data_IF_792877711625
#
_entry.id   IF_792877711625
#
_cell.length_a   1.000
_cell.length_b   1.000
_cell.length_c   1.000
_cell.angle_alpha   90.00
_cell.angle_beta   90.00
_cell.angle_gamma   90.00
#
_symmetry.space_group_name_H-M   'P 1'
#
loop_
_entity.id
_entity.type
_entity.pdbx_description
1 polymer ?
#
# COMPACT_ATOMS: atom_id res chain seq x y z
N UNK A 1 43.42 25.72 30.08
CA UNK A 1 44.12 26.18 28.95
C UNK A 1 42.98 26.41 27.57
N UNK A 2 42.10 27.17 27.57
CA UNK A 2 41.31 27.19 26.11
C UNK A 2 41.65 27.44 25.10
N UNK A 3 41.87 26.63 24.33
CA UNK A 3 42.44 25.84 22.74
C UNK A 3 41.38 27.46 22.10
N UNK A 4 42.02 28.23 21.73
CA UNK A 4 41.63 29.43 20.71
C UNK A 4 41.14 28.08 19.14
N UNK A 5 40.36 27.57 19.28
CA UNK A 5 39.83 27.10 17.66
C UNK A 5 39.69 28.59 17.02
N UNK A 6 40.35 28.25 15.79
CA UNK A 6 40.51 29.32 14.68
C UNK A 6 39.33 28.97 13.77
N UNK A 7 38.25 30.08 13.14
CA UNK A 7 37.20 30.28 12.83
C UNK A 7 36.92 28.96 11.63
N UNK A 8 38.38 28.97 11.31
CA UNK A 8 38.07 28.16 10.01
C UNK A 8 38.00 26.68 10.42
N UNK A 9 38.87 26.51 11.68
CA UNK A 9 37.93 24.66 12.09
C UNK A 9 37.04 24.80 13.11
N UNK A 10 36.29 25.68 13.47
CA UNK A 10 34.79 25.67 13.45
C UNK A 10 34.01 25.08 12.58
N UNK A 11 34.24 25.91 11.17
CA UNK A 11 33.80 25.92 9.78
C UNK A 11 33.82 24.59 9.58
N UNK A 12 35.44 24.07 9.55
CA UNK A 12 35.11 22.50 9.47
C UNK A 12 34.14 21.47 10.02
N UNK A 13 34.60 21.84 11.13
CA UNK A 13 33.75 20.75 12.21
C UNK A 13 32.48 20.97 12.21
N UNK A 14 31.44 22.02 11.66
CA UNK A 14 30.14 22.08 11.22
C UNK A 14 30.15 21.89 9.96
N UNK A 15 30.55 21.73 8.94
CA UNK A 15 30.68 21.13 7.44
C UNK A 15 30.74 19.77 7.62
N UNK A 16 31.52 19.10 8.51
CA UNK A 16 31.58 17.71 8.93
C UNK A 16 30.40 17.07 9.18
N UNK A 17 30.00 17.63 10.84
CA UNK A 17 28.58 17.37 10.98
C UNK A 17 26.98 17.51 10.27
N UNK A 18 27.76 18.60 9.31
CA UNK A 18 26.42 18.30 8.25
C UNK A 18 26.49 17.17 7.07
N UNK A 19 27.91 16.92 7.18
CA UNK A 19 27.62 15.87 5.78
C UNK A 19 27.47 14.60 6.43
N UNK A 20 27.76 14.12 8.09
CA UNK A 20 27.43 13.25 8.92
C UNK A 20 25.97 13.19 8.92
N UNK A 21 25.75 14.12 9.12
CA UNK A 21 23.79 13.53 9.09
C UNK A 21 23.29 13.67 8.13
N UNK A 22 23.78 14.42 6.83
CA UNK A 22 23.27 14.10 5.79
C UNK A 22 23.26 12.79 5.05
N UNK A 23 24.36 11.99 5.58
CA UNK A 23 24.49 10.53 5.25
C UNK A 23 24.24 9.78 5.90
N UNK A 24 23.93 10.11 7.23
CA UNK A 24 23.03 8.86 8.47
C UNK A 24 21.07 9.32 7.45
N UNK A 25 20.74 10.65 7.25
CA UNK A 25 19.55 10.84 6.71
C UNK A 25 19.17 10.22 5.77
N UNK A 26 20.09 10.17 4.25
CA UNK A 26 20.19 9.25 3.29
C UNK A 26 20.05 7.69 3.53
N UNK A 27 20.78 7.09 4.31
CA UNK A 27 20.48 5.79 5.18
C UNK A 27 19.58 5.48 5.51
N UNK A 28 19.24 6.26 6.54
CA UNK A 28 18.19 5.70 7.15
C UNK A 28 16.60 5.67 6.34
N UNK A 29 16.49 6.68 4.62
CA UNK A 29 15.95 6.73 4.20
C UNK A 29 15.70 6.21 3.27
N UNK A 30 16.89 5.04 2.16
CA UNK A 30 17.04 4.14 1.61
C UNK A 30 16.67 3.15 2.39
N UNK A 31 16.73 2.85 3.42
CA UNK A 31 16.70 1.29 4.35
C UNK A 31 15.06 1.60 4.59
N UNK A 32 14.18 2.81 5.14
CA UNK A 32 12.93 2.69 5.56
C UNK A 32 12.06 2.54 4.08
N UNK A 33 12.22 3.46 3.41
CA UNK A 33 11.32 3.55 2.01
C UNK A 33 11.78 3.18 1.12
N UNK A 34 10.69 2.45 0.00
CA UNK A 34 10.97 1.82 -1.15
C UNK A 34 10.18 3.08 -2.35
N UNK A 35 11.01 3.12 -3.37
CA UNK A 35 10.11 3.69 -4.56
C UNK A 35 9.63 2.25 -5.46
N UNK A 36 8.32 2.36 -5.58
CA UNK A 36 7.54 1.23 -6.51
C UNK A 36 6.89 2.15 -7.55
N UNK A 37 6.72 1.48 -8.78
CA UNK A 37 5.53 2.00 -10.27
C UNK A 37 4.56 1.24 -9.96
N UNK A 38 3.27 2.08 -10.33
CA UNK A 38 1.93 1.48 -10.70
C UNK A 38 2.26 0.87 -11.90
N UNK A 39 1.73 -0.85 -12.54
CA UNK A 39 1.50 -1.25 -13.51
C UNK A 39 -0.03 -1.84 -13.52
N UNK A 40 -0.28 -1.29 -14.34
CA UNK A 40 -1.91 -1.62 -15.03
C UNK A 40 -3.18 -0.67 -14.35
N UNK A 41 -4.30 -0.93 -14.30
CA UNK A 41 -5.48 -0.07 -14.10
C UNK A 41 -5.98 -0.59 -13.19
N UNK A 42 -5.58 -1.58 -12.19
CA UNK A 42 -6.64 -2.55 -11.33
C UNK A 42 -6.83 -1.55 -9.74
N UNK A 43 -6.12 -0.51 -9.60
CA UNK A 43 -6.79 0.54 -8.95
C UNK A 43 -7.30 2.09 -9.00
N UNK A 44 -7.63 2.50 -10.77
CA UNK A 44 -8.11 3.31 -10.95
C UNK A 44 -9.37 3.38 -10.17
N UNK A 45 -10.13 4.90 -9.59
CA UNK A 45 -9.52 5.79 -9.70
C UNK A 45 -8.27 6.37 -9.33
N UNK A 46 -8.13 5.94 -7.48
CA UNK A 46 -7.46 6.14 -6.98
C UNK A 46 -5.61 5.82 -7.30
N UNK A 47 -5.36 4.92 -8.03
CA UNK A 47 -3.66 5.11 -8.48
C UNK A 47 -3.84 4.92 -9.97
N UNK A 48 -2.98 5.45 -10.47
CA UNK A 48 -2.80 5.21 -12.13
C UNK A 48 -1.83 4.31 -12.68
N UNK A 49 -1.77 3.89 -14.05
CA UNK A 49 -0.52 3.29 -14.50
C UNK A 49 0.35 4.28 -14.82
N UNK A 50 1.53 4.39 -14.44
CA UNK A 50 2.70 4.94 -13.84
C UNK A 50 2.92 5.89 -12.41
N UNK A 51 1.66 5.87 -11.95
CA UNK A 51 1.80 6.72 -10.42
C UNK A 51 3.27 5.75 -10.11
N UNK A 52 4.07 6.76 -9.04
CA UNK A 52 5.20 5.94 -8.31
C UNK A 52 5.13 6.55 -7.11
N UNK A 53 4.98 5.58 -5.94
CA UNK A 53 4.85 5.45 -4.68
C UNK A 53 6.06 5.34 -3.50
N UNK A 54 6.28 6.00 -2.95
CA UNK A 54 6.42 5.80 -1.53
C UNK A 54 5.88 4.84 -0.89
N UNK A 55 6.83 4.03 -0.19
CA UNK A 55 5.79 2.10 0.44
C UNK A 55 7.25 2.26 1.28
N UNK A 56 6.41 1.77 2.58
CA UNK A 56 7.57 1.11 3.98
C UNK A 56 6.75 -0.35 5.00
N UNK A 57 7.38 -0.94 5.35
CA UNK A 57 6.50 -2.17 5.76
C UNK A 57 7.31 -2.01 7.83
N UNK A 58 7.84 -1.05 7.41
CA UNK A 58 9.01 -0.62 8.87
C UNK A 58 7.59 -1.01 9.80
N UNK A 59 7.70 -1.99 10.77
CA UNK A 59 7.03 -2.04 11.83
C UNK A 59 5.24 -2.09 10.93
N UNK A 60 4.81 -2.63 10.17
CA UNK A 60 3.33 -2.17 9.35
C UNK A 60 2.85 -3.55 10.12
N UNK A 61 1.45 -3.08 10.42
CA UNK A 61 0.88 -3.99 10.43
C UNK A 61 -0.58 -4.07 9.67
N UNK A 62 -1.25 -3.99 8.44
CA UNK A 62 -2.30 -4.08 7.95
C UNK A 62 -3.67 -3.59 8.65
N UNK A 63 -4.29 -2.57 7.95
CA UNK A 63 -5.71 -2.42 8.44
C UNK A 63 -6.66 -1.88 7.20
N UNK A 64 -7.60 -2.24 7.55
CA UNK A 64 -8.70 -2.05 6.60
C UNK A 64 -8.61 -0.74 6.05
N UNK A 65 -8.99 -0.44 4.74
CA UNK A 65 -8.80 0.77 3.71
C UNK A 65 -7.14 1.13 3.49
N UNK A 66 -6.00 0.50 4.32
CA UNK A 66 -4.47 0.63 3.63
C UNK A 66 -4.98 0.03 2.14
N UNK A 67 -4.01 0.78 1.47
CA UNK A 67 -2.99 0.54 0.13
C UNK A 67 -1.81 -0.51 0.15
N UNK A 68 -1.83 -1.51 0.00
CA UNK A 68 -0.80 -2.44 0.09
C UNK A 68 -0.03 -3.13 -1.08
N UNK A 69 1.03 -3.10 -1.02
CA UNK A 69 2.27 -3.85 -2.23
C UNK A 69 2.55 -4.70 -1.67
N UNK A 70 2.05 -6.39 -2.41
CA UNK A 70 2.68 -7.60 -1.90
C UNK A 70 2.82 -8.44 -3.48
N UNK A 71 3.29 -9.73 -3.02
CA UNK A 71 4.04 -10.74 -4.01
C UNK A 71 3.53 -12.07 -3.76
N UNK A 72 2.92 -12.56 -5.56
CA UNK A 72 2.14 -13.72 -4.92
C UNK A 72 3.10 -14.46 -6.03
N UNK A 73 4.40 -15.12 -6.03
CA UNK A 73 4.73 -15.69 -7.09
C UNK A 73 4.26 -16.76 -8.01
N UNK A 74 3.66 -17.31 -7.17
CA UNK A 74 2.52 -18.39 -7.73
C UNK A 74 1.57 -17.79 -8.60
N UNK A 75 1.12 -17.21 -8.59
CA UNK A 75 0.18 -16.10 -9.46
C UNK A 75 0.78 -15.37 -10.38
N UNK A 76 1.50 -14.13 -10.30
CA UNK A 76 2.65 -13.26 -11.22
C UNK A 76 3.35 -12.57 -10.46
N UNK A 77 4.87 -12.88 -11.16
CA UNK A 77 6.30 -12.38 -10.55
C UNK A 77 5.69 -10.69 -10.29
N UNK A 78 5.52 -10.08 -11.20
CA UNK A 78 5.43 -8.46 -10.24
C UNK A 78 4.64 -8.63 -9.29
N UNK A 79 4.77 -7.62 -8.63
CA UNK A 79 4.49 -6.91 -7.25
C UNK A 79 3.11 -6.41 -7.79
N UNK A 80 1.89 -6.80 -6.72
CA UNK A 80 0.43 -6.38 -6.83
C UNK A 80 -0.22 -5.18 -6.08
N UNK A 81 -0.62 -4.17 -6.50
CA UNK A 81 -1.14 -3.37 -5.91
C UNK A 81 -2.89 -3.26 -5.71
N UNK A 82 -2.70 -3.05 -4.20
CA UNK A 82 -4.41 -3.64 -3.76
C UNK A 82 -4.85 -2.89 -2.49
N UNK A 83 -6.23 -2.42 -2.26
CA UNK A 83 -6.55 -2.36 -0.83
C UNK A 83 -7.14 -3.51 -0.32
N UNK A 84 -6.77 -2.90 1.19
CA UNK A 84 -6.93 -4.03 2.42
C UNK A 84 -8.82 -3.57 2.67
N UNK A 85 -9.53 -4.92 2.08
CA UNK A 85 -10.89 -4.66 2.58
C UNK A 85 -10.94 -5.27 3.72
N UNK A 86 -10.64 -6.53 4.17
CA UNK A 86 -11.05 -6.70 6.12
C UNK A 86 -9.29 -7.71 6.19
N UNK A 87 -8.98 -7.69 7.83
CA UNK A 87 -7.82 -8.29 8.33
C UNK A 87 -8.83 -9.54 8.78
N UNK A 88 -7.69 -10.37 9.22
CA UNK A 88 -8.05 -11.19 10.23
C UNK A 88 -9.11 -11.35 11.17
N UNK A 89 -9.52 -12.11 11.37
CA UNK A 89 -10.93 -12.78 11.69
C UNK A 89 -12.21 -12.00 11.50
N UNK A 90 -11.95 -11.37 10.66
CA UNK A 90 -13.58 -10.56 9.57
C UNK A 90 -13.62 -11.36 8.80
N UNK A 91 -15.40 -11.06 8.43
CA UNK A 91 -15.97 -11.96 7.56
C UNK A 91 -16.71 -11.16 6.33
N UNK A 92 -15.93 -11.21 5.18
CA UNK A 92 -16.20 -10.31 4.18
C UNK A 92 -17.77 -11.02 3.11
N UNK A 93 -18.43 -10.37 3.00
CA UNK A 93 -19.45 -10.37 2.00
C UNK A 93 -20.07 -9.82 0.99
N UNK A 94 -20.06 -10.11 -0.28
CA UNK A 94 -20.09 -9.64 -1.03
C UNK A 94 -21.76 -9.42 -1.85
N UNK A 95 -22.30 -8.32 -1.94
CA UNK A 95 -23.61 -8.35 -2.76
C UNK A 95 -23.91 -8.10 -4.73
N UNK A 96 -23.34 -8.74 -5.09
CA UNK A 96 -23.08 -8.68 -6.56
C UNK A 96 -23.83 -7.83 -6.92
N UNK A 97 -25.54 -7.82 -6.77
CA UNK A 97 -27.01 -8.10 -7.64
C UNK A 97 -26.70 -5.83 -7.63
N UNK A 98 -26.34 -5.95 -5.94
CA UNK A 98 -26.37 -4.58 -5.58
C UNK A 98 -25.42 -3.68 -5.49
N UNK A 99 -23.94 -4.77 -5.82
CA UNK A 99 -22.60 -4.10 -5.96
C UNK A 99 -21.81 -3.69 -4.93
N UNK A 100 -22.23 -3.97 -3.45
CA UNK A 100 -22.31 -3.95 -2.25
C UNK A 100 -20.73 -5.04 -1.40
N UNK A 101 -19.90 -4.33 -0.89
CA UNK A 101 -19.07 -5.16 -0.20
C UNK A 101 -20.15 -5.14 1.45
N UNK A 102 -19.38 -5.82 2.09
CA UNK A 102 -19.72 -6.12 3.52
C UNK A 102 -18.82 -6.50 4.13
N UNK A 103 -17.82 -6.04 5.42
CA UNK A 103 -17.00 -6.40 6.33
C UNK A 103 -17.90 -6.60 7.90
N UNK A 104 -18.07 -7.60 8.37
CA UNK A 104 -18.81 -8.52 9.54
C UNK A 104 -20.19 -7.79 9.61
N UNK A 105 -20.80 -7.57 8.30
CA UNK A 105 -22.21 -7.47 8.35
C UNK A 105 -22.37 -6.25 8.32
N UNK A 106 -21.19 -5.21 8.29
CA UNK A 106 -21.59 -3.70 7.96
C UNK A 106 -20.99 -3.26 6.77
N UNK A 107 -21.97 -2.46 6.09
CA UNK A 107 -21.68 -1.71 4.77
C UNK A 107 -20.79 -1.34 4.62
N UNK A 108 -19.56 -1.43 3.96
CA UNK A 108 -18.17 -0.99 3.92
C UNK A 108 -18.88 0.60 2.87
N UNK A 109 -17.95 1.95 3.56
CA UNK A 109 -18.48 2.97 2.97
C UNK A 109 -17.24 3.17 2.16
N UNK A 110 -17.10 3.01 0.55
CA UNK A 110 -16.17 2.66 -0.30
C UNK A 110 -16.17 4.43 -1.52
N UNK A 111 -15.73 5.41 -0.99
CA UNK A 111 -15.79 6.09 -2.23
C UNK A 111 -15.23 6.67 -2.93
N UNK A 112 -14.19 5.96 -3.05
CA UNK A 112 -12.54 5.38 -3.77
C UNK A 112 -12.87 4.28 -4.84
N UNK A 113 -14.17 3.96 -4.79
CA UNK A 113 -14.27 2.91 -6.38
C UNK A 113 -15.21 3.98 -7.08
N UNK A 114 -14.75 3.43 -8.59
CA UNK A 114 -15.53 4.14 -9.69
C UNK A 114 -16.99 3.37 -9.86
N UNK A 115 -17.21 2.28 -9.64
CA UNK A 115 -18.32 1.42 -10.14
C UNK A 115 -18.69 0.57 -8.78
N UNK A 116 -19.84 0.53 -8.53
CA UNK A 116 -20.29 -0.94 -7.93
C UNK A 116 -19.57 -2.10 -8.27
N UNK A 117 -19.53 -3.24 -6.88
CA UNK A 117 -18.68 -4.06 -7.54
C UNK A 117 -19.47 -5.26 -7.52
N UNK A 118 -19.45 -5.39 -9.53
CA UNK A 118 -20.37 -6.61 -9.49
C UNK A 118 -19.87 -7.97 -10.12
N UNK A 119 -18.55 -8.02 -10.86
CA UNK A 119 -17.21 -9.01 -11.01
C UNK A 119 -17.20 -9.96 -10.25
N UNK A 120 -18.51 -10.42 -10.06
CA UNK A 120 -17.84 -12.22 -8.83
C UNK A 120 -16.56 -13.02 -8.88
N UNK A 121 -16.19 -13.06 -9.98
CA UNK A 121 -14.94 -13.53 -10.37
C UNK A 121 -15.38 -15.51 -9.67
N UNK A 122 -14.12 -15.60 -8.87
CA UNK A 122 -14.60 -17.21 -7.84
C UNK A 122 -15.06 -17.05 -6.69
N UNK A 123 -15.18 -15.52 -6.09
CA UNK A 123 -15.55 -15.64 -5.08
C UNK A 123 -17.21 -16.28 -5.08
N UNK A 124 -17.45 -16.92 -3.48
CA UNK A 124 -18.44 -17.75 -3.09
C UNK A 124 -18.73 -17.45 -1.72
N UNK A 125 -19.93 -17.16 -0.99
CA UNK A 125 -20.81 -17.00 0.07
C UNK A 125 -19.77 -16.05 0.65
N UNK A 126 -20.33 -15.50 2.15
CA UNK A 126 -19.18 -14.80 3.05
C UNK A 126 -17.72 -15.95 3.31
N UNK A 127 -16.89 -15.40 3.70
CA UNK A 127 -15.75 -15.49 3.62
C UNK A 127 -14.89 -15.00 5.02
N UNK A 128 -14.62 -15.54 6.01
CA UNK A 128 -13.65 -15.03 6.78
C UNK A 128 -12.50 -15.47 6.66
N UNK A 129 -11.70 -13.93 7.01
CA UNK A 129 -10.14 -13.91 6.67
C UNK A 129 -9.18 -14.68 7.63
N UNK A 130 -8.44 -15.84 7.16
CA UNK A 130 -7.52 -16.34 8.12
C UNK A 130 -6.47 -15.85 9.46
N UNK A 131 -6.30 -16.34 10.33
CA UNK A 131 -4.97 -15.66 11.09
C UNK A 131 -3.70 -14.95 10.41
N UNK A 132 -3.21 -14.17 10.20
CA UNK A 132 -2.10 -13.52 9.51
C UNK A 132 -2.53 -13.32 8.44
N UNK A 133 -3.65 -13.14 7.68
CA UNK A 133 -4.27 -13.12 6.23
C UNK A 133 -5.05 -11.95 5.78
N UNK A 134 -4.93 -11.41 4.64
CA UNK A 134 -5.68 -9.89 4.44
C UNK A 134 -6.51 -10.31 3.49
N UNK A 135 -7.81 -9.85 3.00
CA UNK A 135 -8.72 -9.57 2.08
C UNK A 135 -8.11 -8.49 1.59
N UNK A 136 -8.01 -8.45 0.31
CA UNK A 136 -7.51 -7.48 -0.78
C UNK A 136 -8.47 -7.36 -2.10
N UNK A 137 -8.58 -5.90 -2.47
CA UNK A 137 -9.36 -5.51 -3.59
C UNK A 137 -8.87 -4.35 -4.46
N UNK A 138 -9.09 -4.56 -5.90
CA UNK A 138 -8.39 -3.35 -6.62
C UNK A 138 -9.91 -2.15 -6.54
N UNK A 139 -9.49 -1.35 -6.63
CA UNK A 139 -10.36 -0.07 -6.09
C UNK A 139 -11.44 0.31 -7.86
N UNK A 140 -10.65 -0.31 -9.01
CA UNK A 140 -11.07 -0.88 -10.04
C UNK A 140 -11.93 -2.15 -10.22
N UNK A 141 -12.70 -2.12 -9.52
CA UNK A 141 -13.77 -3.32 -8.79
C UNK A 141 -14.05 -4.25 -10.27
N UNK A 142 -14.28 -4.07 -11.52
CA UNK A 142 -14.70 -4.92 -12.59
C UNK A 142 -13.21 -5.07 -13.33
N UNK A 143 -12.82 -4.67 -13.01
CA UNK A 143 -11.18 -4.61 -14.17
C UNK A 143 -10.30 -5.52 -13.06
N UNK A 144 -10.31 -5.44 -11.63
CA UNK A 144 -8.88 -6.16 -11.04
C UNK A 144 -9.13 -7.79 -10.79
N UNK A 145 -8.25 -8.56 -10.50
CA UNK A 145 -7.67 -9.67 -10.08
C UNK A 145 -7.16 -9.11 -8.82
N UNK A 146 -7.72 -9.77 -8.00
CA UNK A 146 -7.91 -9.84 -6.50
C UNK A 146 -7.98 -10.90 -5.67
N UNK A 147 -8.26 -10.94 -4.13
CA UNK A 147 -8.44 -11.78 -3.53
C UNK A 147 -10.41 -12.84 -3.74
N UNK A 148 -10.89 -12.21 -4.87
CA UNK A 148 -12.30 -12.86 -5.25
C UNK A 148 -11.64 -13.98 -5.98
N UNK A 149 -10.47 -13.66 -6.63
CA UNK A 149 -10.02 -15.11 -7.48
C UNK A 149 -9.25 -15.86 -6.87
N UNK A 150 -9.89 -17.14 -7.12
CA UNK A 150 -9.05 -18.17 -6.11
C UNK A 150 -7.40 -18.54 -6.19
N UNK A 151 -6.90 -18.08 -7.60
CA UNK A 151 -5.63 -18.29 -7.62
C UNK A 151 -4.73 -17.00 -6.72
N UNK A 152 -5.29 -15.94 -6.29
CA UNK A 152 -4.89 -14.59 -5.56
C UNK A 152 -5.57 -15.43 -3.97
N UNK A 153 -6.66 -15.41 -3.94
CA UNK A 153 -7.72 -15.77 -2.41
C UNK A 153 -6.85 -14.83 -1.12
N UNK A 154 -7.33 -15.18 -0.27
CA UNK A 154 -6.55 -14.80 0.84
C UNK A 154 -4.90 -14.32 0.74
N UNK A 155 -4.60 -13.25 1.39
CA UNK A 155 -2.72 -12.73 0.94
C UNK A 155 -2.28 -12.87 2.56
N UNK A 156 -1.55 -13.54 3.01
CA UNK A 156 -0.73 -13.67 4.10
C UNK A 156 0.40 -12.69 3.93
N UNK A 157 0.27 -12.14 5.22
CA UNK A 157 0.88 -10.82 5.64
C UNK A 157 2.17 -10.63 5.37
N UNK A 158 3.12 -11.79 5.89
CA UNK A 158 4.61 -12.16 5.43
C UNK A 158 4.45 -11.82 3.80
N UNK A 159 3.75 -11.69 2.40
CA UNK A 159 3.76 -11.65 1.52
C UNK A 159 3.54 -9.82 0.79
N UNK A 160 3.35 -9.30 2.18
CA UNK A 160 3.31 -7.78 1.80
C UNK A 160 4.82 -7.25 1.76
N UNK A 161 4.73 -6.40 0.65
CA UNK A 161 6.30 -5.93 0.74
C UNK A 161 6.14 -4.19 1.42
N UNK A 162 5.30 -3.81 1.63
CA UNK A 162 4.67 -2.52 2.60
C UNK A 162 3.74 -2.27 2.20
N UNK A 163 3.59 -0.91 3.11
CA UNK A 163 2.02 -0.09 2.91
C UNK A 163 2.33 0.95 1.62
N UNK A 164 1.55 1.48 1.30
CA UNK A 164 1.98 3.17 0.62
C UNK A 164 1.51 4.14 1.46
N UNK A 165 2.73 4.82 1.58
CA UNK A 165 2.32 5.72 2.17
C UNK A 165 1.85 7.70 1.52
N UNK A 166 3.06 7.73 -0.04
CA UNK A 166 2.76 8.66 -0.14
C UNK A 166 2.80 8.69 -2.20
N UNK A 167 2.15 8.77 -2.94
CA UNK A 167 2.27 9.45 -4.17
C UNK A 167 3.23 10.08 -4.75
N UNK A 168 4.50 10.16 -5.41
CA UNK A 168 5.80 11.42 -5.64
C UNK A 168 5.40 11.84 -6.85
N UNK A 169 4.66 11.20 -7.54
CA UNK A 169 4.91 11.27 -8.95
C UNK A 169 3.30 11.03 -9.97
N UNK A 170 2.41 11.67 -10.80
CA UNK A 170 3.33 12.38 -11.16
C UNK A 170 2.40 13.79 -10.41
N UNK A 171 3.74 14.47 -10.17
CA UNK A 171 3.96 16.05 -9.52
C UNK A 171 2.80 16.68 -9.32
N UNK A 172 1.78 16.81 -10.49
CA UNK A 172 0.23 17.13 -10.13
C UNK A 172 -0.74 16.73 -9.06
N UNK A 173 0.13 15.83 -8.55
CA UNK A 173 -0.99 14.55 -7.87
C UNK A 173 0.06 14.22 -6.91
N UNK A 174 0.80 14.76 -6.06
CA UNK A 174 2.05 14.68 -4.92
C UNK A 174 0.47 14.30 -4.18
N UNK A 175 0.16 13.56 -3.14
CA UNK A 175 -0.53 12.98 -1.74
C UNK A 175 -0.56 11.62 -1.37
N UNK A 176 -1.04 11.65 -0.45
CA UNK A 176 -1.83 10.56 0.27
C UNK A 176 -2.83 10.05 -0.84
N UNK A 177 -2.67 8.56 -1.20
CA UNK A 177 -3.84 8.26 -2.03
C UNK A 177 -4.85 7.72 -1.41
N UNK A 178 -5.81 8.44 -0.44
CA UNK A 178 -6.65 7.76 0.05
C UNK A 178 -7.87 7.48 -0.59
N UNK A 179 -7.97 7.96 -2.00
CA UNK A 179 -9.35 8.33 -3.24
C UNK A 179 -10.89 8.70 -1.95
N UNK A 180 -10.42 10.17 -2.11
CA UNK A 180 -11.07 10.92 -1.43
C UNK A 180 -12.07 11.40 -3.13
#
# INVERSE_FOLDING_TARGET
>A
AKTKTTTRGEIYDWMQSLVFALIICILVFVFLFRIVDVSGDSMNPTLTNGDKLVVSDVFYKPKQGDIVIFRKDEYKPEALVKRVIATEGQTVEIDFDRGRVYVDGELLDEPYIAEPTRNQLDFKGAQTVPEGCVFVMGDNRNASSDSRKAEIGMVDERLIVGKVLLRVFPLDSIGIPDGE
#
